data_IF_992681717154
#
_entry.id   IF_992681717154
#
_cell.length_a   1.000
_cell.length_b   1.000
_cell.length_c   1.000
_cell.angle_alpha   90.00
_cell.angle_beta   90.00
_cell.angle_gamma   90.00
#
_symmetry.space_group_name_H-M   'P 1'
#
loop_
_entity.id
_entity.type
_entity.pdbx_description
1 polymer ?
#
# COMPACT_ATOMS: atom_id res chain seq x y z
N UNK A 1 10.96 39.82 -12.88
CA UNK A 1 9.21 40.11 -13.01
C UNK A 1 9.14 41.47 -13.54
N UNK A 2 8.13 41.63 -14.11
CA UNK A 2 7.63 42.98 -14.45
C UNK A 2 7.53 43.99 -13.75
N UNK A 3 7.33 43.94 -12.18
CA UNK A 3 7.14 44.91 -10.94
C UNK A 3 8.21 45.47 -10.54
N UNK A 4 9.73 44.27 -10.94
CA UNK A 4 11.01 45.17 -10.65
C UNK A 4 11.39 45.85 -11.75
N UNK A 5 11.49 45.27 -12.92
CA UNK A 5 11.67 46.18 -14.12
C UNK A 5 10.92 47.68 -14.18
N UNK A 6 9.54 47.45 -13.47
CA UNK A 6 9.21 48.98 -13.40
C UNK A 6 9.56 49.75 -12.57
N UNK A 7 9.89 49.17 -11.39
CA UNK A 7 10.63 49.71 -10.50
C UNK A 7 12.56 50.16 -10.45
N UNK A 8 12.50 49.35 -11.00
CA UNK A 8 14.46 49.76 -11.61
C UNK A 8 14.19 50.68 -12.62
N UNK A 9 13.29 50.46 -13.95
CA UNK A 9 13.22 52.05 -14.80
C UNK A 9 12.89 53.35 -14.01
N UNK A 10 11.92 52.97 -12.39
CA UNK A 10 11.62 54.53 -11.89
C UNK A 10 13.24 54.92 -11.35
N UNK A 11 13.87 54.15 -10.78
CA UNK A 11 15.39 54.81 -9.75
C UNK A 11 16.28 54.80 -11.03
N UNK A 12 16.77 53.94 -12.21
CA UNK A 12 17.68 54.47 -13.17
C UNK A 12 17.26 54.61 -14.94
N UNK A 13 16.54 55.55 -14.79
CA UNK A 13 16.04 56.13 -16.17
C UNK A 13 16.72 55.82 -17.49
N UNK A 14 17.62 56.07 -17.42
CA UNK A 14 18.63 55.29 -18.48
C UNK A 14 19.32 54.43 -18.49
N UNK A 15 19.04 53.50 -18.23
CA UNK A 15 19.00 51.98 -18.05
C UNK A 15 17.67 51.33 -18.66
N UNK A 16 18.13 50.23 -19.72
CA UNK A 16 17.41 49.37 -20.21
C UNK A 16 17.05 47.71 -19.42
N UNK A 17 16.02 47.39 -19.29
CA UNK A 17 15.84 46.56 -18.23
C UNK A 17 14.89 45.30 -18.92
N UNK A 18 14.98 44.25 -19.13
CA UNK A 18 14.63 43.65 -19.50
C UNK A 18 14.02 42.04 -18.70
N UNK A 19 12.86 41.57 -18.45
CA UNK A 19 11.85 40.67 -17.93
C UNK A 19 12.69 39.42 -18.64
N UNK A 20 13.08 38.30 -17.63
CA UNK A 20 13.74 37.33 -18.38
C UNK A 20 12.68 36.15 -17.26
N UNK A 21 12.25 35.60 -17.69
CA UNK A 21 10.88 34.12 -17.37
C UNK A 21 11.90 33.23 -17.25
N UNK A 22 11.79 32.39 -16.18
CA UNK A 22 12.84 31.35 -15.99
C UNK A 22 11.85 30.37 -15.93
N UNK A 23 12.15 29.47 -16.88
CA UNK A 23 11.94 28.46 -17.01
C UNK A 23 12.02 26.91 -16.25
N UNK A 24 10.96 26.87 -15.06
CA UNK A 24 11.02 26.01 -14.38
C UNK A 24 10.40 24.83 -14.41
N UNK A 25 11.18 23.59 -14.85
CA UNK A 25 10.49 22.43 -15.94
C UNK A 25 9.34 21.53 -14.79
N UNK A 26 8.14 21.67 -15.15
CA UNK A 26 7.22 20.38 -14.72
C UNK A 26 7.70 19.30 -14.48
N UNK A 27 7.77 19.09 -13.12
CA UNK A 27 8.69 17.71 -12.61
C UNK A 27 7.73 16.84 -13.30
N UNK A 28 8.27 15.79 -13.64
CA UNK A 28 8.07 14.56 -14.51
C UNK A 28 7.49 13.62 -13.56
N UNK A 29 5.71 13.17 -13.77
CA UNK A 29 4.48 12.68 -12.88
C UNK A 29 6.09 11.17 -12.28
N UNK A 30 6.09 11.13 -11.06
CA UNK A 30 6.54 9.68 -10.95
C UNK A 30 6.03 8.66 -11.27
N UNK A 31 6.22 7.82 -12.25
CA UNK A 31 5.77 6.08 -12.01
C UNK A 31 4.78 5.75 -10.85
N UNK A 32 3.92 5.34 -11.67
CA UNK A 32 2.36 4.92 -10.39
C UNK A 32 2.99 3.68 -9.90
N UNK A 33 3.37 3.15 -8.30
CA UNK A 33 3.55 1.54 -7.85
C UNK A 33 2.71 1.22 -7.23
N UNK A 34 2.71 0.15 -7.61
CA UNK A 34 1.50 -1.12 -7.06
C UNK A 34 2.84 -1.29 -6.16
N UNK A 35 2.33 -2.21 -4.89
CA UNK A 35 3.21 -3.07 -3.97
C UNK A 35 2.39 -4.01 -3.31
N UNK A 36 3.74 -4.65 -2.82
CA UNK A 36 2.47 -6.25 -2.23
C UNK A 36 3.99 -6.22 -1.33
N UNK A 37 3.56 -6.65 0.11
CA UNK A 37 4.35 -6.93 1.19
C UNK A 37 4.15 -8.80 1.53
N UNK A 38 4.91 -9.58 1.51
CA UNK A 38 4.22 -10.86 2.35
C UNK A 38 5.61 -11.98 1.84
N UNK A 39 4.99 -13.30 1.99
CA UNK A 39 5.87 -14.21 1.84
C UNK A 39 5.33 -14.75 -0.32
N UNK A 40 6.11 -14.50 -0.40
CA UNK A 40 6.09 -14.34 -2.25
C UNK A 40 6.38 -16.26 -2.72
N UNK A 41 6.46 -16.69 -1.61
CA UNK A 41 7.07 -17.99 -1.89
C UNK A 41 5.77 -19.09 -1.45
N UNK A 42 4.73 -18.29 -0.55
CA UNK A 42 3.72 -19.09 -0.21
C UNK A 42 2.53 -19.05 -1.14
N UNK A 43 2.12 -20.22 -1.22
CA UNK A 43 0.92 -20.75 -2.80
C UNK A 43 0.03 -20.16 -2.77
N UNK A 44 -0.62 -20.05 -1.27
CA UNK A 44 -1.76 -18.95 -0.93
C UNK A 44 -1.66 -17.83 -0.83
N UNK A 45 -0.46 -16.92 -1.47
CA UNK A 45 -0.73 -15.59 -1.38
C UNK A 45 -0.98 -15.43 -3.01
N UNK A 46 -0.63 -16.37 -3.97
CA UNK A 46 -0.92 -16.09 -5.01
C UNK A 46 0.34 -15.00 -5.98
N UNK A 47 1.35 -14.82 -5.30
CA UNK A 47 1.85 -13.56 -5.67
C UNK A 47 2.59 -13.93 -7.50
N UNK A 48 2.45 -14.94 -7.85
CA UNK A 48 2.76 -15.36 -9.56
C UNK A 48 1.38 -14.71 -10.22
N UNK A 49 0.45 -14.82 -9.69
CA UNK A 49 -0.80 -13.66 -10.11
C UNK A 49 -0.76 -12.62 -10.25
N UNK A 50 -0.32 -11.79 -9.40
CA UNK A 50 0.26 -10.48 -9.07
C UNK A 50 0.99 -9.98 -10.32
N UNK A 51 2.01 -11.07 -10.22
CA UNK A 51 3.11 -10.76 -11.42
C UNK A 51 2.35 -10.85 -12.94
N UNK A 52 1.38 -11.68 -12.75
CA UNK A 52 0.74 -12.00 -14.17
C UNK A 52 0.23 -10.80 -14.60
N UNK A 53 -1.15 -10.21 -13.74
CA UNK A 53 -1.63 -9.04 -13.67
C UNK A 53 -0.65 -8.10 -13.55
N UNK A 54 0.50 -7.45 -13.53
CA UNK A 54 1.38 -6.29 -13.68
C UNK A 54 1.81 -6.30 -15.05
N UNK A 55 2.29 -7.75 -15.77
CA UNK A 55 2.67 -7.81 -16.63
C UNK A 55 1.85 -7.71 -17.68
N UNK A 56 0.49 -7.77 -17.82
CA UNK A 56 -0.68 -8.34 -18.35
C UNK A 56 -1.32 -6.41 -18.33
N UNK A 57 -0.78 -5.91 -17.16
CA UNK A 57 -1.45 -4.50 -17.50
C UNK A 57 -0.63 -3.80 -18.15
N UNK A 58 0.44 -3.91 -18.73
CA UNK A 58 1.15 -3.19 -19.55
C UNK A 58 1.27 -1.71 -19.75
N UNK A 59 1.41 -1.09 -18.65
CA UNK A 59 1.89 0.35 -18.96
C UNK A 59 2.88 1.11 -18.49
N UNK A 60 3.40 1.52 -19.40
CA UNK A 60 5.02 2.25 -19.40
C UNK A 60 5.44 2.88 -17.87
N UNK A 61 4.58 3.13 -17.76
CA UNK A 61 4.64 4.39 -16.34
C UNK A 61 4.38 3.81 -15.08
N UNK A 62 4.55 2.74 -14.55
CA UNK A 62 4.11 1.86 -13.51
C UNK A 62 5.57 1.02 -12.68
N UNK A 63 4.90 0.57 -11.71
CA UNK A 63 5.94 -0.32 -10.88
C UNK A 63 5.55 -1.19 -10.33
N UNK A 64 6.23 -2.59 -10.16
CA UNK A 64 5.27 -3.46 -8.81
C UNK A 64 6.95 -3.30 -8.09
N UNK A 65 6.50 -3.13 -6.89
CA UNK A 65 7.21 -2.80 -5.71
C UNK A 65 7.03 -3.89 -4.71
N UNK A 66 8.06 -4.62 -3.91
CA UNK A 66 7.64 -6.69 -3.75
C UNK A 66 8.56 -6.46 -2.48
N UNK A 67 8.03 -6.20 -1.23
CA UNK A 67 8.39 -6.47 -0.25
C UNK A 67 8.76 -8.01 0.36
N UNK A 68 9.48 -8.89 -0.13
CA UNK A 68 9.66 -10.38 0.31
C UNK A 68 9.77 -10.66 1.88
N UNK A 69 8.73 -11.55 2.21
CA UNK A 69 8.82 -11.94 3.97
C UNK A 69 9.85 -12.75 4.07
N UNK A 70 10.11 -13.92 3.06
CA UNK A 70 10.59 -15.19 2.91
C UNK A 70 11.48 -15.44 3.50
N UNK A 71 12.03 -16.70 4.41
CA UNK A 71 13.32 -16.61 4.95
C UNK A 71 14.75 -17.03 3.83
N UNK A 72 14.34 -16.51 2.73
CA UNK A 72 15.54 -16.70 1.51
C UNK A 72 15.38 -15.36 0.86
N UNK A 73 16.82 -14.63 -0.11
CA UNK A 73 16.21 -13.82 -0.87
C UNK A 73 15.70 -14.59 -2.51
N UNK A 74 14.85 -13.79 -2.99
CA UNK A 74 14.48 -14.31 -4.09
C UNK A 74 14.70 -13.26 -4.65
N UNK A 75 15.23 -13.23 -6.56
CA UNK A 75 15.13 -12.38 -7.68
C UNK A 75 14.01 -12.93 -8.22
N UNK A 76 13.24 -11.49 -9.36
CA UNK A 76 12.57 -11.64 -10.01
C UNK A 76 12.85 -10.64 -10.80
N UNK A 77 13.05 -11.02 -12.29
CA UNK A 77 13.90 -10.64 -13.61
C UNK A 77 12.75 -10.48 -14.77
N UNK A 78 12.49 -9.22 -14.03
CA UNK A 78 11.09 -8.46 -15.10
C UNK A 78 11.45 -7.31 -14.72
N UNK A 79 11.47 -6.56 -16.12
CA UNK A 79 11.52 -5.02 -16.09
C UNK A 79 9.95 -4.57 -15.27
N UNK A 80 10.57 -3.36 -14.70
CA UNK A 80 9.73 -2.33 -13.24
C UNK A 80 9.72 -2.88 -11.98
N UNK A 81 10.09 -4.45 -11.91
CA UNK A 81 9.97 -5.13 -10.71
C UNK A 81 10.68 -4.58 -9.67
N UNK A 82 10.52 -4.19 -8.52
CA UNK A 82 11.85 -4.01 -7.92
C UNK A 82 11.07 -5.11 -6.38
N UNK A 83 12.05 -6.21 -5.59
CA UNK A 83 12.18 -6.42 -5.08
C UNK A 83 13.15 -6.37 -3.71
N UNK A 84 12.31 -6.20 -2.79
CA UNK A 84 13.10 -5.86 -0.98
C UNK A 84 13.27 -7.02 -0.56
N UNK A 85 14.41 -7.93 -0.17
CA UNK A 85 14.39 -9.03 0.51
C UNK A 85 15.25 -8.63 2.25
N UNK A 86 14.94 -9.55 2.66
CA UNK A 86 15.37 -9.39 4.24
C UNK A 86 14.91 -8.78 4.85
N UNK A 87 14.93 -8.64 6.83
CA UNK A 87 14.74 -8.04 7.53
C UNK A 87 14.85 -6.17 7.21
N UNK A 88 14.06 -5.02 7.45
CA UNK A 88 13.94 -3.83 7.18
C UNK A 88 13.39 -3.11 7.97
N UNK A 89 13.90 -2.21 8.42
CA UNK A 89 13.54 -1.24 9.51
C UNK A 89 12.04 -0.37 9.78
N UNK A 90 11.29 -0.08 10.81
CA UNK A 90 10.51 0.30 10.97
C UNK A 90 10.10 1.65 10.27
N UNK A 91 11.21 2.36 10.13
CA UNK A 91 11.77 3.65 9.09
C UNK A 91 11.79 3.22 7.95
N UNK A 92 12.01 1.92 7.28
CA UNK A 92 12.34 1.58 5.59
C UNK A 92 11.20 1.06 5.35
N UNK A 93 10.07 0.75 6.10
CA UNK A 93 8.93 0.26 5.89
C UNK A 93 8.28 0.91 5.71
N UNK A 94 8.08 2.39 6.68
CA UNK A 94 7.74 3.71 6.47
C UNK A 94 7.74 4.08 4.97
N UNK A 95 8.98 4.32 4.69
CA UNK A 95 9.60 4.79 3.04
C UNK A 95 8.78 3.79 2.50
N UNK A 96 8.69 2.49 2.24
CA UNK A 96 8.45 1.98 1.56
C UNK A 96 6.80 2.28 1.12
N UNK A 97 6.30 2.01 2.02
CA UNK A 97 4.79 2.62 2.34
C UNK A 97 4.89 3.96 1.44
N UNK A 98 5.49 5.24 1.66
CA UNK A 98 5.55 6.20 1.18
C UNK A 98 5.71 6.28 -0.59
N UNK A 99 6.72 5.26 -0.84
CA UNK A 99 7.05 5.14 -2.34
C UNK A 99 6.25 5.15 -2.96
N UNK A 100 5.43 3.80 -2.52
CA UNK A 100 4.01 3.21 -3.08
C UNK A 100 2.50 3.56 -3.05
N UNK A 101 1.87 3.56 -4.18
CA UNK A 101 0.93 4.14 -4.55
C UNK A 101 -0.32 3.34 -3.86
N UNK A 102 -0.72 1.86 -4.35
CA UNK A 102 -1.60 1.02 -4.60
C UNK A 102 -1.15 -0.18 -3.71
N UNK A 103 -1.43 -0.60 -2.69
CA UNK A 103 -1.24 -1.93 -2.37
C UNK A 103 -2.48 -3.29 -3.01
N UNK A 104 -1.37 -4.27 -3.50
CA UNK A 104 -2.33 -5.17 -3.99
C UNK A 104 -2.10 -6.48 -3.02
N UNK A 105 -2.96 -7.23 -2.87
CA UNK A 105 -3.34 -8.66 -2.17
C UNK A 105 -4.52 -9.39 -2.88
N UNK A 106 -3.79 -10.50 -3.23
CA UNK A 106 -4.67 -11.46 -4.10
C UNK A 106 -4.80 -12.91 -3.59
N UNK A 107 -4.62 -13.03 -2.02
CA UNK A 107 -4.61 -14.40 -1.32
C UNK A 107 -5.99 -15.06 -1.25
N UNK A 108 -5.61 -16.06 -1.47
CA UNK A 108 -6.44 -17.59 -1.33
C UNK A 108 -7.16 -17.25 0.18
N UNK A 109 -6.19 -16.99 0.96
CA UNK A 109 -6.81 -17.48 2.83
C UNK A 109 -5.94 -15.99 3.65
N UNK A 110 -6.50 -15.24 4.39
CA UNK A 110 -5.48 -14.27 4.67
C UNK A 110 -6.28 -14.08 6.56
N UNK A 111 -5.90 -14.45 7.72
CA UNK A 111 -6.03 -14.37 8.71
C UNK A 111 -6.61 -12.42 8.83
N UNK A 112 -5.37 -11.35 9.05
CA UNK A 112 -5.75 -10.22 9.13
C UNK A 112 -5.53 -9.47 7.50
N UNK A 113 -4.12 -9.70 7.58
CA UNK A 113 -3.88 -9.38 5.38
C UNK A 113 -3.05 -7.92 6.49
N UNK A 114 -1.87 -8.21 7.32
CA UNK A 114 -0.78 -6.74 8.16
C UNK A 114 -0.37 -6.30 7.00
N UNK A 115 0.05 -6.48 5.84
CA UNK A 115 0.72 -5.63 4.88
C UNK A 115 -0.18 -4.44 4.10
N UNK A 116 -1.83 -5.27 4.63
CA UNK A 116 -3.01 -4.42 3.58
C UNK A 116 -3.62 -3.31 4.63
N UNK A 117 -3.10 -4.20 5.93
CA UNK A 117 -3.85 -3.05 6.63
C UNK A 117 -2.84 -2.05 7.28
N UNK A 118 -1.48 -2.48 7.39
CA UNK A 118 -0.34 -1.20 7.25
C UNK A 118 -0.79 -0.61 5.73
N UNK A 119 -1.07 -0.60 4.51
CA UNK A 119 -1.48 0.52 3.74
C UNK A 119 -2.60 1.29 3.54
N UNK A 120 -3.58 0.40 4.14
CA UNK A 120 -4.78 0.89 4.77
C UNK A 120 -4.93 2.22 5.70
N UNK A 121 -4.26 1.73 6.71
CA UNK A 121 -4.20 3.21 8.04
C UNK A 121 -3.14 4.38 7.34
N UNK A 122 -2.59 4.02 6.33
CA UNK A 122 -1.70 5.38 5.53
C UNK A 122 -2.37 5.63 4.56
N UNK A 123 -3.89 5.82 3.97
CA UNK A 123 -4.30 6.74 3.41
C UNK A 123 -4.37 5.11 1.54
N UNK A 124 -3.52 4.24 1.35
CA UNK A 124 -3.12 3.52 0.58
C UNK A 124 -4.86 2.95 -0.37
N UNK A 125 -5.26 3.15 -1.48
CA UNK A 125 -5.90 2.28 -2.06
C UNK A 125 -5.26 1.00 -1.74
N UNK A 126 -6.45 0.23 -1.59
CA UNK A 126 -6.10 -1.24 -1.43
C UNK A 126 -6.67 -2.43 -2.03
N UNK A 127 -6.30 -2.84 -2.96
CA UNK A 127 -6.94 -4.10 -3.55
C UNK A 127 -6.62 -5.18 -2.24
N UNK A 128 -7.87 -5.72 -2.28
CA UNK A 128 -7.97 -7.09 -1.49
C UNK A 128 -8.56 -8.31 -2.61
N UNK A 129 -8.68 -9.52 -1.73
CA UNK A 129 -9.53 -10.79 -1.88
C UNK A 129 -10.72 -10.74 -0.72
N UNK A 130 -12.25 -10.84 -1.51
CA UNK A 130 -13.12 -10.60 -0.68
C UNK A 130 -13.06 -12.10 0.23
N UNK A 131 -12.19 -12.38 0.97
CA UNK A 131 -12.31 -14.10 1.55
C UNK A 131 -11.49 -13.78 2.81
N UNK A 132 -11.74 -14.64 3.52
CA UNK A 132 -10.56 -14.44 5.35
C UNK A 132 -11.12 -13.00 5.87
N UNK A 133 -10.01 -13.03 7.08
CA UNK A 133 -10.47 -11.92 7.54
C UNK A 133 -9.95 -10.21 7.52
N UNK A 134 -9.46 -10.70 6.07
CA UNK A 134 -8.80 -8.97 5.62
C UNK A 134 -10.04 -8.14 5.55
N UNK A 135 -11.39 -8.46 4.54
CA UNK A 135 -12.50 -7.72 4.78
C UNK A 135 -13.27 -6.93 5.81
N UNK A 136 -12.73 -8.00 6.93
CA UNK A 136 -13.33 -7.01 8.04
C UNK A 136 -12.70 -5.93 8.60
N UNK A 137 -11.45 -6.13 8.37
CA UNK A 137 -10.57 -4.24 8.69
C UNK A 137 -10.33 -3.84 7.62
N UNK A 138 -10.65 -4.28 6.10
CA UNK A 138 -10.86 -2.99 5.39
C UNK A 138 -11.43 -2.99 4.41
N UNK A 139 -12.28 -1.89 4.18
CA UNK A 139 -13.28 -1.40 3.37
C UNK A 139 -12.63 -0.99 2.47
N UNK A 140 -13.16 -1.30 1.29
CA UNK A 140 -12.55 -0.67 -0.20
C UNK A 140 -13.17 -1.06 -1.31
N UNK A 141 -13.47 -0.25 -2.34
CA UNK A 141 -14.22 -0.34 -3.62
C UNK A 141 -13.55 -1.38 -4.20
N UNK A 142 -12.22 -1.95 -4.30
CA UNK A 142 -11.06 -2.88 -4.95
C UNK A 142 -11.37 -4.09 -4.29
N UNK A 143 -12.30 -3.92 -3.71
CA UNK A 143 -12.63 -5.56 -3.00
C UNK A 143 -12.64 -7.07 -4.49
N UNK A 144 -12.26 -7.68 -4.30
CA UNK A 144 -12.16 -8.78 -5.30
C UNK A 144 -12.98 -10.16 -5.08
N UNK A 145 -14.22 -10.47 -5.81
CA UNK A 145 -14.87 -11.63 -5.42
C UNK A 145 -14.26 -12.77 -5.64
N UNK A 146 -14.72 -13.80 -4.59
CA UNK A 146 -14.10 -14.44 -4.58
C UNK A 146 -14.47 -16.27 -4.09
N UNK A 147 -14.70 -16.64 -5.16
CA UNK A 147 -15.48 -18.18 -5.12
C UNK A 147 -14.31 -19.40 -4.13
N UNK A 148 -14.99 -20.60 -4.50
CA UNK A 148 -13.99 -21.56 -3.25
C UNK A 148 -13.35 -22.08 -4.38
N UNK A 149 -11.75 -22.97 -4.12
CA UNK A 149 -11.57 -24.05 -4.64
C UNK A 149 -11.03 -25.34 -4.14
N UNK A 150 -10.78 -26.42 -4.10
CA UNK A 150 -10.41 -27.43 -3.50
C UNK A 150 -8.98 -27.37 -3.51
N UNK A 151 -7.70 -27.66 -2.42
CA UNK A 151 -6.45 -28.08 -2.40
C UNK A 151 -6.79 -29.35 -3.10
N UNK A 152 -5.30 -29.67 -4.00
CA UNK A 152 -4.73 -30.43 -4.42
C UNK A 152 -3.60 -31.34 -3.73
N UNK A 153 -3.26 -30.88 -3.24
CA UNK A 153 -2.02 -31.05 -2.08
C UNK A 153 -2.08 -30.66 -0.45
N UNK A 154 -1.54 -31.10 0.51
CA UNK A 154 -0.81 -30.80 1.45
C UNK A 154 -0.95 -29.34 1.49
N UNK A 155 -0.88 -27.77 2.32
CA UNK A 155 0.00 -26.84 2.17
C UNK A 155 -0.06 -26.70 3.97
N UNK A 156 1.04 -25.83 4.31
CA UNK A 156 1.26 -25.48 6.00
C UNK A 156 -0.27 -25.65 6.76
N UNK A 157 -0.88 -25.18 6.56
CA UNK A 157 -1.99 -25.22 8.09
C UNK A 157 -3.34 -25.70 6.74
N UNK A 158 -3.72 -26.38 5.60
CA UNK A 158 -4.43 -26.66 4.92
C UNK A 158 -4.19 -27.73 4.50
N UNK A 159 -4.99 -28.97 4.72
CA UNK A 159 -5.06 -30.26 3.99
C UNK A 159 -5.67 -30.24 2.98
N UNK A 160 -4.82 -31.35 1.65
CA UNK A 160 -5.91 -31.79 0.52
C UNK A 160 -7.42 -32.05 1.22
N UNK A 161 -8.36 -31.49 -0.51
CA UNK A 161 -9.42 -31.65 0.10
C UNK A 161 -10.41 -30.45 0.98
N UNK A 162 -9.48 -29.84 1.79
CA UNK A 162 -9.80 -28.76 2.66
C UNK A 162 -10.05 -27.79 1.23
N UNK A 163 -10.81 -26.95 1.58
CA UNK A 163 -11.01 -25.51 0.61
C UNK A 163 -10.83 -23.96 0.83
N UNK A 164 -10.02 -23.30 0.28
CA UNK A 164 -9.44 -21.84 0.25
C UNK A 164 -10.66 -21.26 -0.65
N UNK A 165 -10.04 -19.69 -0.82
CA UNK A 165 -10.88 -18.88 -1.88
C UNK A 165 -9.92 -19.35 -2.98
N UNK A 166 -10.57 -18.91 -4.17
CA UNK A 166 -10.30 -18.57 -5.36
C UNK A 166 -10.74 -17.52 -6.09
N UNK A 167 -10.05 -16.33 -6.11
CA UNK A 167 -10.11 -15.13 -6.21
C UNK A 167 -10.21 -15.03 -8.17
N UNK A 168 -11.30 -13.98 -8.04
CA UNK A 168 -11.08 -13.83 -9.20
C UNK A 168 -9.94 -12.87 -10.50
N UNK A 169 -9.43 -13.29 -10.87
CA UNK A 169 -8.12 -12.79 -12.08
C UNK A 169 -8.57 -11.62 -12.66
N UNK A 170 -9.45 -11.54 -13.32
CA UNK A 170 -10.28 -10.61 -14.56
C UNK A 170 -10.36 -9.17 -13.10
N UNK A 171 -10.77 -9.44 -12.35
CA UNK A 171 -11.56 -8.04 -11.36
C UNK A 171 -10.16 -7.54 -10.69
N UNK A 172 -8.85 -8.34 -10.34
CA UNK A 172 -7.46 -8.18 -10.18
C UNK A 172 -7.25 -6.94 -11.17
N UNK A 173 -7.17 -7.61 -12.51
CA UNK A 173 -6.26 -6.94 -13.56
C UNK A 173 -7.04 -5.42 -13.84
N UNK A 174 -8.74 -5.70 -13.79
CA UNK A 174 -9.35 -4.30 -13.84
C UNK A 174 -9.51 -3.56 -12.71
N UNK A 175 -9.42 -3.97 -11.46
CA UNK A 175 -9.15 -3.03 -10.37
C UNK A 175 -7.51 -2.31 -10.65
N UNK A 176 -6.55 -2.98 -10.98
CA UNK A 176 -5.25 -2.14 -10.84
C UNK A 176 -4.81 -1.10 -12.15
N UNK A 177 -5.69 -1.89 -13.35
CA UNK A 177 -6.08 -0.73 -13.94
C UNK A 177 -6.78 0.37 -13.82
N UNK A 178 -7.80 0.38 -13.17
CA UNK A 178 -8.94 1.28 -12.82
C UNK A 178 -7.83 2.40 -11.95
N UNK A 179 -7.08 1.95 -10.86
CA UNK A 179 -6.48 2.72 -9.88
C UNK A 179 -5.54 3.09 -10.99
N UNK A 180 -4.32 2.85 -11.66
CA UNK A 180 -3.37 3.41 -12.61
C UNK A 180 -4.16 4.65 -13.64
N UNK A 181 -5.31 4.27 -14.19
CA UNK A 181 -6.22 5.09 -15.50
C UNK A 181 -6.68 6.80 -14.44
N UNK A 182 -7.00 6.50 -13.30
CA UNK A 182 -7.51 7.36 -12.50
C UNK A 182 -6.59 8.17 -11.36
N UNK A 183 -5.44 7.54 -11.47
CA UNK A 183 -4.18 7.98 -10.63
C UNK A 183 -5.11 8.01 -9.06
N UNK A 184 -5.16 7.31 -8.92
CA UNK A 184 -6.36 6.61 -7.02
C UNK A 184 -4.52 6.80 -6.63
N UNK A 185 -4.34 7.65 -5.54
CA UNK A 185 -2.80 7.57 -4.66
C UNK A 185 -3.52 7.50 -3.16
N UNK A 186 -4.80 7.91 -3.27
CA UNK A 186 -5.14 8.13 -1.84
C UNK A 186 -6.74 7.69 -1.74
N UNK A 187 -6.97 7.20 -0.40
CA UNK A 187 -8.50 6.74 -0.26
C UNK A 187 -8.84 6.62 1.52
N UNK A 188 -9.77 7.04 1.79
CA UNK A 188 -9.84 7.02 3.21
C UNK A 188 -10.02 5.51 3.50
N UNK A 189 -9.58 5.04 4.81
CA UNK A 189 -9.61 3.49 5.63
C UNK A 189 -10.23 4.28 7.14
N UNK A 190 -11.03 4.88 7.53
CA UNK A 190 -11.00 5.32 8.52
C UNK A 190 -11.81 4.36 9.66
N UNK A 191 -12.89 3.24 8.90
CA UNK A 191 -13.23 1.93 9.54
C UNK A 191 -11.99 1.11 9.87
N UNK A 192 -10.62 0.91 9.15
CA UNK A 192 -9.11 0.26 9.54
C UNK A 192 -8.71 1.05 10.70
N UNK A 193 -8.70 2.38 10.54
CA UNK A 193 -8.39 2.57 11.65
C UNK A 193 -9.18 2.67 13.17
N UNK A 194 -10.00 2.35 12.66
CA UNK A 194 -11.52 2.62 14.03
C UNK A 194 -11.24 0.47 14.68
N UNK A 195 -10.64 -0.17 13.71
CA UNK A 195 -10.39 -1.35 14.04
C UNK A 195 -9.13 -1.86 14.36
N UNK A 196 -8.00 -1.16 14.06
CA UNK A 196 -6.63 -1.37 14.63
C UNK A 196 -6.38 -0.35 15.85
N UNK A 197 -7.41 0.52 16.34
CA UNK A 197 -6.85 1.48 17.28
C UNK A 197 -6.52 1.16 18.31
N UNK A 198 -5.76 1.48 19.50
CA UNK A 198 -5.43 1.01 20.86
C UNK A 198 -6.96 1.49 21.48
N UNK A 199 -7.80 2.15 21.33
CA UNK A 199 -8.43 2.06 21.98
C UNK A 199 -10.11 0.89 21.62
N UNK A 200 -10.02 0.17 20.73
CA UNK A 200 -10.49 -1.42 19.77
C UNK A 200 -9.90 -2.07 20.60
N UNK A 201 -8.72 -2.46 20.63
CA UNK A 201 -7.91 -3.34 21.22
C UNK A 201 -8.19 -3.51 22.74
N UNK A 202 -8.43 -2.38 23.25
CA UNK A 202 -8.29 -2.05 24.76
C UNK A 202 -9.74 -3.10 25.24
N UNK A 203 -10.67 -2.03 24.13
CA UNK A 203 -12.07 -3.01 24.56
C UNK A 203 -12.47 -4.08 24.12
N UNK A 204 -11.84 -4.89 23.47
CA UNK A 204 -11.73 -6.50 23.39
C UNK A 204 -11.49 -7.06 24.46
N UNK A 205 -10.11 -6.36 25.08
CA UNK A 205 -9.68 -7.11 26.90
C UNK A 205 -10.51 -6.45 28.14
N UNK A 206 -11.64 -5.94 27.90
CA UNK A 206 -12.38 -5.26 28.80
C UNK A 206 -11.86 -3.77 29.10
N UNK A 207 -10.88 -3.12 28.50
CA UNK A 207 -10.37 -1.71 29.65
C UNK A 207 -10.54 -1.05 29.18
N UNK A 208 -10.84 0.10 29.53
CA UNK A 208 -11.64 1.34 29.76
C UNK A 208 -10.52 2.47 28.95
N UNK A 209 -9.98 2.92 27.74
CA UNK A 209 -9.26 3.51 27.40
C UNK A 209 -9.00 4.93 27.87
N UNK A 210 -9.97 5.49 28.65
CA UNK A 210 -9.56 6.94 29.61
C UNK A 210 -9.31 6.14 30.96
N UNK A 211 -9.41 5.27 31.11
CA UNK A 211 -8.87 5.24 32.91
C UNK A 211 -7.47 4.82 33.21
N UNK A 212 -7.19 3.94 32.27
CA UNK A 212 -5.21 3.47 32.04
C UNK A 212 -4.18 4.20 32.06
N UNK A 213 -4.59 5.10 31.11
CA UNK A 213 -3.28 6.53 31.08
C UNK A 213 -2.80 7.45 32.03
N UNK A 214 -3.35 7.58 32.79
CA UNK A 214 -3.38 8.42 34.30
C UNK A 214 -2.84 7.62 35.48
N UNK A 215 -2.46 6.39 35.81
CA UNK A 215 -2.08 6.14 37.19
C UNK A 215 -0.70 5.06 37.01
N UNK A 216 -0.12 5.76 36.34
CA UNK A 216 2.02 5.15 36.42
C UNK A 216 2.28 6.48 36.49
N UNK A 217 2.03 7.89 37.75
CA UNK A 217 2.66 8.90 38.88
C UNK A 217 2.61 8.57 39.64
N UNK A 218 3.85 7.69 39.93
CA UNK A 218 4.11 7.09 41.17
C UNK A 218 4.40 7.70 42.24
N UNK A 219 2.99 7.75 43.37
CA UNK A 219 3.34 8.54 44.46
C UNK A 219 4.00 7.55 45.71
N UNK A 220 5.28 7.46 45.83
CA UNK A 220 5.88 6.68 46.89
C UNK A 220 4.89 7.66 48.09
N UNK A 221 4.57 7.07 48.92
CA UNK A 221 4.05 7.67 50.16
C UNK A 221 5.09 6.88 50.94
N UNK A 222 5.90 8.08 51.89
CA UNK A 222 6.78 7.83 52.89
C UNK A 222 5.96 7.63 53.90
#
# INVERSE_FOLDING_TARGET
>A
SEFCKRVLSRQFPDNEFYVIHVHIPTPSKRPYTFYHIGNIMDQRKNFGKILEAFVRLNEPNTRLLVKATCGKDVDVELPRVEVINGLISDYDMDQLHHRADCYVGFSSSEGVGMGAVEAAIRDKPVIITNYGGAPEYIKTPYTIDCGLQELKNDDFLFKKGMQWGDPNFDQLLEFMRHAYSNDVRHMDHEHTRKMTGKDAILREFGLNPTRDVHDDTGKKSS
#
